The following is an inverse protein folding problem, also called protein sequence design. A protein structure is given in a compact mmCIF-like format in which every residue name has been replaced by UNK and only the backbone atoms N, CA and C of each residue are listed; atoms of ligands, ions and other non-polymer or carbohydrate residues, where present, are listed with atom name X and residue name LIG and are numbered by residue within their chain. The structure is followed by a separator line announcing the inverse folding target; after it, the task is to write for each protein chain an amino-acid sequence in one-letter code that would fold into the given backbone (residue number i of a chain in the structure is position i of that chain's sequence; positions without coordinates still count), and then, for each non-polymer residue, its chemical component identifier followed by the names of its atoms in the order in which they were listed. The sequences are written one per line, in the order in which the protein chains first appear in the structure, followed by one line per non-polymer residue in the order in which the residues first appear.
data_IF_482312144379
#
_entry.id   IF_482312144379
#
_cell.length_a   1.000
_cell.length_b   1.000
_cell.length_c   1.000
_cell.angle_alpha   90.00
_cell.angle_beta   90.00
_cell.angle_gamma   90.00
#
_symmetry.space_group_name_H-M   'P 1'
#
loop_
_entity.id
_entity.type
_entity.pdbx_description
1 polymer ?
#
# COMPACT_ATOMS: atom_id res chain seq x y z
N UNK A 1 34.44 -63.17 -35.07
CA UNK A 1 33.94 -62.46 -34.11
C UNK A 1 32.82 -63.06 -33.33
N UNK A 2 32.71 -63.78 -32.08
CA UNK A 2 31.86 -64.36 -31.27
C UNK A 2 30.52 -63.47 -30.73
N UNK A 3 29.26 -63.99 -30.35
CA UNK A 3 28.15 -63.25 -30.10
C UNK A 3 28.81 -62.42 -28.95
N UNK A 4 29.35 -62.88 -28.16
CA UNK A 4 29.92 -62.58 -26.97
C UNK A 4 30.98 -61.45 -26.74
N UNK A 5 32.09 -61.63 -28.08
CA UNK A 5 32.73 -60.17 -28.13
C UNK A 5 32.04 -59.05 -28.75
N UNK A 6 30.69 -59.37 -29.24
CA UNK A 6 29.75 -58.18 -29.62
C UNK A 6 29.16 -57.62 -28.47
N UNK A 7 28.39 -58.72 -27.80
CA UNK A 7 27.81 -57.94 -26.50
C UNK A 7 28.68 -57.57 -25.44
N UNK A 8 30.06 -57.76 -25.06
CA UNK A 8 30.92 -56.92 -24.51
C UNK A 8 31.18 -55.54 -24.97
N UNK A 9 31.64 -55.72 -26.29
CA UNK A 9 31.64 -54.39 -27.16
C UNK A 9 30.33 -53.22 -27.04
N UNK A 10 28.96 -54.22 -27.53
CA UNK A 10 28.24 -52.90 -27.04
C UNK A 10 27.97 -52.37 -25.25
N UNK A 11 28.27 -53.21 -24.70
CA UNK A 11 27.97 -53.03 -23.56
C UNK A 11 29.04 -51.98 -22.99
N UNK A 12 30.86 -51.93 -23.51
CA UNK A 12 31.34 -50.90 -23.54
C UNK A 12 31.12 -49.86 -24.02
N UNK A 13 30.42 -50.03 -25.56
CA UNK A 13 29.90 -48.72 -26.26
C UNK A 13 28.86 -47.97 -24.98
N UNK A 14 28.18 -48.87 -24.78
CA UNK A 14 26.54 -48.38 -23.73
C UNK A 14 27.43 -47.60 -23.00
N UNK A 15 28.27 -48.37 -21.76
CA UNK A 15 29.13 -47.78 -20.50
C UNK A 15 29.80 -46.15 -21.12
N UNK A 16 30.48 -45.75 -22.58
CA UNK A 16 31.02 -44.94 -22.80
C UNK A 16 30.39 -43.58 -23.17
N UNK A 17 28.84 -44.19 -23.43
CA UNK A 17 27.74 -43.14 -23.73
C UNK A 17 26.81 -42.40 -22.88
N UNK A 18 26.55 -43.51 -21.53
CA UNK A 18 26.18 -43.43 -20.73
C UNK A 18 26.67 -41.79 -19.77
N UNK A 19 27.18 -41.09 -19.87
CA UNK A 19 27.42 -39.61 -19.71
C UNK A 19 26.80 -38.90 -20.66
N UNK A 20 25.82 -38.98 -22.00
CA UNK A 20 24.88 -38.87 -22.32
C UNK A 20 23.82 -39.26 -22.45
N UNK A 21 23.37 -39.78 -21.21
CA UNK A 21 21.80 -40.28 -21.03
C UNK A 21 21.70 -38.63 -20.27
N UNK A 22 20.37 -38.52 -20.92
CA UNK A 22 19.99 -37.18 -20.82
C UNK A 22 19.31 -37.39 -19.10
N UNK A 23 18.51 -38.56 -19.30
CA UNK A 23 17.61 -39.28 -18.38
C UNK A 23 18.20 -39.69 -17.16
N UNK A 24 19.49 -40.43 -17.26
CA UNK A 24 20.27 -40.82 -16.33
C UNK A 24 20.97 -39.87 -15.28
N UNK A 25 21.56 -38.33 -16.24
CA UNK A 25 21.85 -37.51 -15.80
C UNK A 25 20.83 -36.14 -15.41
N UNK A 26 19.41 -36.34 -15.39
CA UNK A 26 18.45 -35.90 -14.80
C UNK A 26 17.77 -36.19 -13.70
N UNK A 27 17.80 -37.60 -13.60
CA UNK A 27 17.42 -37.85 -12.11
C UNK A 27 18.86 -37.65 -10.87
N UNK A 28 19.94 -38.17 -11.51
CA UNK A 28 21.39 -37.78 -10.42
C UNK A 28 21.66 -36.52 -10.55
N UNK A 29 20.61 -35.21 -11.31
CA UNK A 29 20.82 -33.66 -10.75
C UNK A 29 19.54 -33.29 -10.20
N UNK A 30 18.99 -34.08 -10.38
CA UNK A 30 17.42 -34.09 -9.51
C UNK A 30 17.28 -33.31 -8.11
N UNK A 31 18.74 -33.90 -7.48
CA UNK A 31 18.98 -33.66 -6.22
C UNK A 31 20.17 -33.04 -6.10
N UNK A 32 20.73 -32.39 -7.22
CA UNK A 32 22.06 -31.58 -6.48
C UNK A 32 21.93 -30.38 -6.99
N UNK A 33 21.69 -29.47 -5.51
CA UNK A 33 22.10 -28.09 -5.61
C UNK A 33 22.19 -27.13 -6.89
N UNK A 34 21.63 -27.48 -7.40
CA UNK A 34 21.32 -26.07 -8.59
C UNK A 34 20.59 -24.65 -7.71
N UNK A 35 21.78 -23.89 -7.19
CA UNK A 35 21.51 -22.48 -6.76
C UNK A 35 20.79 -21.74 -7.67
N UNK A 36 20.51 -21.86 -9.18
CA UNK A 36 19.56 -21.01 -9.69
C UNK A 36 18.20 -21.30 -9.69
N UNK A 37 17.69 -22.78 -9.66
CA UNK A 37 16.86 -23.36 -9.50
C UNK A 37 15.96 -22.97 -7.66
N UNK A 38 16.57 -23.54 -6.70
CA UNK A 38 16.93 -22.78 -5.28
C UNK A 38 16.05 -21.03 -4.97
N UNK A 39 17.65 -20.37 -6.01
CA UNK A 39 16.67 -18.73 -6.01
C UNK A 39 15.43 -18.65 -6.60
N UNK A 40 15.23 -19.23 -8.10
CA UNK A 40 14.11 -18.95 -8.82
C UNK A 40 12.75 -19.33 -7.72
N UNK A 41 12.60 -20.78 -7.97
CA UNK A 41 11.67 -21.24 -6.66
C UNK A 41 11.13 -20.26 -5.81
N UNK A 42 12.23 -19.73 -4.78
CA UNK A 42 12.21 -18.68 -3.60
C UNK A 42 11.67 -17.48 -4.26
N UNK A 43 12.03 -16.88 -5.25
CA UNK A 43 12.04 -15.70 -6.15
C UNK A 43 10.16 -15.85 -6.48
N UNK A 44 9.91 -16.83 -6.97
CA UNK A 44 8.47 -17.18 -7.47
C UNK A 44 7.61 -16.99 -6.20
N UNK A 45 7.80 -18.19 -5.33
CA UNK A 45 7.26 -17.94 -4.53
C UNK A 45 6.70 -16.55 -3.14
N UNK A 46 7.55 -15.32 -3.46
CA UNK A 46 7.88 -14.57 -2.78
C UNK A 46 6.96 -12.98 -3.30
N UNK A 47 7.13 -13.28 -4.78
CA UNK A 47 6.19 -12.86 -5.94
C UNK A 47 4.74 -13.12 -5.48
N UNK A 48 4.53 -14.35 -5.96
CA UNK A 48 3.13 -14.71 -5.70
C UNK A 48 2.39 -14.47 -3.97
N UNK A 49 3.33 -14.32 -2.73
CA UNK A 49 3.04 -13.89 -1.65
C UNK A 49 3.08 -12.22 -1.70
N UNK A 50 3.82 -11.67 -2.48
CA UNK A 50 3.27 -10.26 -2.47
C UNK A 50 2.40 -9.79 -3.73
N UNK A 51 2.21 -10.55 -4.41
CA UNK A 51 1.04 -10.35 -5.20
C UNK A 51 -0.61 -10.54 -4.69
N UNK A 52 -0.36 -11.76 -3.60
CA UNK A 52 -1.84 -11.95 -3.10
C UNK A 52 -1.88 -10.78 -2.03
N UNK A 53 -0.99 -9.85 -1.30
CA UNK A 53 -0.64 -9.56 -0.33
C UNK A 53 -1.25 -8.00 -0.60
N UNK A 54 -0.83 -7.67 -1.65
CA UNK A 54 -1.42 -6.46 -2.52
C UNK A 54 -3.00 -6.63 -3.15
N UNK A 55 -3.53 -7.61 -3.31
CA UNK A 55 -4.73 -8.19 -3.59
C UNK A 55 -5.64 -7.59 -2.26
N UNK A 56 -5.07 -8.50 -1.42
CA UNK A 56 -5.74 -8.16 0.26
C UNK A 56 -5.71 -6.39 0.60
N UNK A 57 -4.53 -5.85 0.51
CA UNK A 57 -4.64 -4.54 0.40
C UNK A 57 -5.40 -4.18 -0.14
N UNK A 58 -6.22 -4.61 -1.53
CA UNK A 58 -6.54 -3.64 -2.17
C UNK A 58 -7.90 -3.95 -2.02
N UNK A 59 -8.70 -4.81 -1.13
CA UNK A 59 -9.89 -5.08 -0.63
C UNK A 59 -10.01 -4.74 0.93
N UNK A 60 -8.92 -4.36 1.47
CA UNK A 60 -9.05 -3.84 2.69
C UNK A 60 -9.86 -2.64 3.06
N UNK A 61 -10.79 -2.56 3.99
CA UNK A 61 -11.66 -1.56 4.39
C UNK A 61 -10.98 -0.71 5.62
N UNK A 62 -9.77 -0.69 6.19
CA UNK A 62 -9.25 -0.27 6.87
C UNK A 62 -8.45 0.64 6.48
N UNK A 63 -8.05 1.87 6.12
CA UNK A 63 -6.96 2.62 5.49
C UNK A 63 -5.31 2.55 6.04
N UNK A 64 -5.63 2.37 7.38
CA UNK A 64 -4.27 2.16 8.15
C UNK A 64 -3.63 1.04 8.12
N UNK A 65 -4.76 -0.23 7.73
CA UNK A 65 -4.34 -1.50 7.54
C UNK A 65 -3.68 -2.08 6.28
N UNK A 66 -4.54 -1.31 5.27
CA UNK A 66 -3.96 -0.87 3.63
C UNK A 66 -3.01 -0.23 3.36
N UNK A 67 -2.57 0.85 4.31
CA UNK A 67 -1.34 1.60 4.10
C UNK A 67 0.09 0.41 4.52
N UNK A 68 -0.52 -0.43 5.48
CA UNK A 68 0.74 -1.16 6.39
C UNK A 68 0.95 -1.76 5.48
N UNK A 69 -0.19 -3.06 4.96
CA UNK A 69 0.08 -4.06 3.84
C UNK A 69 0.96 -3.35 2.57
N UNK A 70 0.28 -2.38 2.17
CA UNK A 70 1.35 -1.30 0.72
C UNK A 70 2.25 -1.27 1.34
N UNK A 71 2.96 -0.61 2.37
CA UNK A 71 4.37 -0.64 2.80
C UNK A 71 5.24 -1.99 2.70
N UNK A 72 4.46 -2.98 3.10
CA UNK A 72 5.47 -4.00 3.02
C UNK A 72 5.52 -4.46 1.69
N UNK A 73 4.57 -4.90 0.63
CA UNK A 73 4.66 -4.91 -0.66
C UNK A 73 5.70 -4.29 -1.20
N UNK A 74 5.89 -2.97 -0.61
CA UNK A 74 6.82 -1.96 -1.49
C UNK A 74 8.11 -2.49 -1.12
N UNK A 75 8.36 -2.97 0.34
CA UNK A 75 9.60 -3.39 1.02
C UNK A 75 9.86 -4.54 0.27
N UNK A 76 9.06 -5.43 -0.30
CA UNK A 76 9.44 -6.69 -0.87
C UNK A 76 9.51 -6.41 -2.13
N UNK A 77 9.15 -6.12 -2.99
CA UNK A 77 9.28 -5.44 -4.32
C UNK A 77 11.15 -4.72 -3.98
N UNK A 78 11.35 -3.97 -3.17
CA UNK A 78 12.86 -3.80 -3.56
C UNK A 78 13.84 -4.53 -3.14
N UNK A 79 13.28 -5.60 -2.32
CA UNK A 79 14.27 -7.01 -1.94
C UNK A 79 14.42 -7.97 -3.40
N UNK A 80 13.31 -8.09 -4.02
CA UNK A 80 13.27 -9.04 -5.32
C UNK A 80 13.94 -8.66 -6.57
N UNK A 81 13.91 -6.96 -6.46
CA UNK A 81 14.89 -6.16 -7.38
C UNK A 81 16.03 -6.24 -7.43
N UNK A 82 16.72 -6.43 -6.50
CA UNK A 82 17.57 -6.37 -5.69
C UNK A 82 18.28 -7.90 -5.77
N UNK A 83 17.57 -8.82 -5.98
CA UNK A 83 17.89 -10.14 -6.16
C UNK A 83 17.81 -10.80 -7.74
N UNK A 84 17.43 -10.18 -8.50
CA UNK A 84 17.25 -10.22 -9.93
C UNK A 84 18.31 -10.20 -10.89
N UNK A 85 19.33 -9.50 -10.54
CA UNK A 85 20.56 -9.35 -10.94
C UNK A 85 21.92 -10.66 -10.77
N UNK A 86 21.28 -11.21 -9.59
CA UNK A 86 21.92 -12.61 -9.05
C UNK A 86 21.38 -13.53 -9.68
N UNK A 87 19.86 -13.59 -10.22
CA UNK A 87 19.01 -14.65 -10.66
C UNK A 87 19.76 -14.60 -12.23
N UNK A 88 19.82 -13.62 -12.61
CA UNK A 88 20.47 -13.06 -14.30
C UNK A 88 21.57 -13.46 -14.15
N UNK A 89 22.98 -13.43 -13.41
CA UNK A 89 24.09 -13.89 -13.15
C UNK A 89 23.99 -15.62 -13.25
N UNK A 90 23.43 -16.09 -12.07
CA UNK A 90 23.13 -17.83 -12.40
C UNK A 90 22.88 -18.47 -13.51
N UNK A 91 21.76 -17.52 -14.31
CA UNK A 91 21.09 -17.77 -15.48
C UNK A 91 22.58 -18.06 -16.97
N UNK A 92 22.98 -16.97 -16.85
CA UNK A 92 24.22 -16.89 -17.83
C UNK A 92 24.85 -17.86 -16.96
N UNK A 93 25.57 -18.00 -15.99
CA UNK A 93 26.68 -19.05 -15.90
C UNK A 93 26.37 -20.57 -15.94
N UNK A 94 24.84 -20.76 -15.74
CA UNK A 94 23.90 -22.07 -16.11
C UNK A 94 24.79 -22.44 -17.84
N UNK A 95 23.94 -21.24 -18.36
CA UNK A 95 23.63 -21.35 -20.01
C UNK A 95 25.63 -21.55 -20.31
N UNK A 96 26.37 -20.91 -19.82
CA UNK A 96 27.94 -20.95 -19.78
C UNK A 96 28.54 -22.29 -19.57
N UNK A 97 28.32 -23.17 -18.62
CA UNK A 97 28.25 -24.29 -18.26
C UNK A 97 27.48 -25.65 -18.57
N UNK A 98 26.57 -25.01 -19.79
CA UNK A 98 25.58 -25.87 -20.84
C UNK A 98 26.61 -26.10 -21.97
N UNK A 99 27.52 -25.07 -22.18
CA UNK A 99 28.16 -25.25 -23.38
C UNK A 99 29.56 -26.04 -23.58
N UNK A 100 30.11 -26.32 -22.41
CA UNK A 100 31.67 -26.77 -22.50
C UNK A 100 32.20 -27.97 -22.64
N UNK A 101 30.68 -29.13 -23.61
CA UNK A 101 30.99 -30.09 -24.47
C UNK A 101 31.38 -30.14 -25.50
N UNK A 102 31.42 -28.81 -26.20
CA UNK A 102 32.13 -29.05 -28.23
C UNK A 102 33.64 -28.63 -27.54
N UNK A 103 35.04 -29.53 -27.63
CA UNK A 103 35.38 -29.63 -27.55
C UNK A 103 36.04 -28.78 -29.34
N UNK A 104 37.24 -28.44 -29.57
CA UNK A 104 37.04 -27.88 -31.72
C UNK A 104 37.45 -28.73 -31.81
N UNK A 105 36.96 -29.92 -32.46
CA UNK A 105 37.42 -31.11 -33.41
C UNK A 105 36.82 -30.51 -34.91
N UNK A 106 37.75 -29.95 -35.62
CA UNK A 106 37.47 -29.94 -37.02
C UNK A 106 36.76 -30.52 -37.62
N UNK A 107 35.72 -30.49 -38.33
CA UNK A 107 35.17 -30.99 -39.67
C UNK A 107 33.88 -30.38 -40.19
N UNK A 108 34.18 -30.45 -41.46
CA UNK A 108 33.42 -29.50 -42.53
C UNK A 108 31.70 -29.51 -42.77
N UNK A 109 30.93 -28.48 -42.66
CA UNK A 109 29.89 -28.45 -43.66
C UNK A 109 28.90 -29.17 -43.24
N UNK A 110 27.94 -28.17 -42.86
CA UNK A 110 26.23 -28.93 -42.53
C UNK A 110 25.58 -27.17 -41.83
N UNK A 111 24.19 -27.03 -42.68
CA UNK A 111 23.44 -25.91 -42.03
C UNK A 111 23.12 -26.56 -41.03
N UNK A 112 22.54 -26.39 -39.65
CA UNK A 112 22.28 -26.55 -38.44
C UNK A 112 21.58 -25.13 -38.03
N UNK A 113 20.34 -25.63 -38.68
CA UNK A 113 19.02 -24.20 -38.43
C UNK A 113 18.47 -24.50 -37.29
N UNK A 114 18.46 -24.47 -36.21
CA UNK A 114 17.50 -24.66 -34.71
C UNK A 114 17.62 -23.46 -34.24
N UNK A 115 17.19 -22.43 -33.55
CA UNK A 115 17.29 -21.36 -32.49
C UNK A 115 16.77 -22.15 -31.38
N UNK A 116 17.54 -22.46 -31.00
CA UNK A 116 17.27 -22.75 -29.37
C UNK A 116 15.67 -21.97 -28.29
N UNK A 117 14.86 -22.24 -27.85
CA UNK A 117 14.20 -22.03 -26.99
C UNK A 117 13.86 -21.05 -25.62
N UNK A 118 15.14 -19.98 -26.01
CA UNK A 118 15.34 -19.45 -24.67
C UNK A 118 15.11 -18.18 -24.91
N UNK A 119 15.08 -17.87 -25.77
CA UNK A 119 13.97 -16.33 -26.16
C UNK A 119 13.12 -15.81 -25.18
N UNK A 120 12.25 -17.00 -25.17
CA UNK A 120 10.62 -16.55 -24.69
C UNK A 120 10.32 -16.48 -23.31
N UNK A 121 11.74 -17.42 -22.63
CA UNK A 121 11.45 -17.33 -21.23
C UNK A 121 12.36 -15.84 -20.67
N UNK A 122 13.13 -15.57 -20.83
CA UNK A 122 13.72 -14.11 -21.06
C UNK A 122 12.64 -13.11 -21.07
N UNK A 123 12.13 -12.75 -22.38
CA UNK A 123 11.21 -11.92 -22.98
C UNK A 123 9.93 -12.14 -21.23
N UNK A 124 9.12 -13.19 -21.63
CA UNK A 124 8.63 -13.31 -20.28
C UNK A 124 8.71 -12.70 -19.21
N UNK A 125 10.32 -12.62 -18.97
CA UNK A 125 10.42 -12.33 -17.14
C UNK A 125 10.68 -10.34 -17.44
N UNK A 126 11.05 -9.97 -18.42
CA UNK A 126 10.80 -8.74 -18.72
C UNK A 126 9.38 -8.17 -18.69
N UNK A 127 8.72 -8.25 -19.07
CA UNK A 127 7.24 -8.06 -19.40
C UNK A 127 6.86 -8.26 -18.11
N UNK A 128 6.80 -9.33 -17.34
CA UNK A 128 6.04 -9.14 -16.21
C UNK A 128 6.64 -8.55 -15.00
N UNK A 129 8.38 -8.25 -15.36
CA UNK A 129 8.51 -7.16 -14.17
C UNK A 129 8.25 -6.02 -14.93
N UNK A 130 7.95 -5.29 -16.09
CA UNK A 130 7.78 -3.87 -16.45
C UNK A 130 6.14 -3.53 -15.53
N UNK A 131 5.47 -4.77 -16.09
CA UNK A 131 4.19 -4.79 -15.55
C UNK A 131 3.48 -4.57 -13.97
N UNK A 132 4.51 -5.21 -13.87
CA UNK A 132 4.27 -5.20 -12.12
C UNK A 132 5.63 -4.32 -11.31
N UNK A 133 6.15 -3.64 -12.49
CA UNK A 133 6.84 -2.36 -11.30
C UNK A 133 5.72 -0.85 -12.40
N UNK A 134 5.08 -0.72 -13.04
CA UNK A 134 3.96 0.14 -13.44
C UNK A 134 3.02 0.07 -12.48
N UNK A 135 2.33 -1.01 -12.62
CA UNK A 135 1.46 -1.56 -11.30
C UNK A 135 1.79 -0.80 -10.17
N UNK A 136 2.82 -1.12 -9.67
CA UNK A 136 3.06 -0.71 -7.96
C UNK A 136 3.75 1.24 -8.28
N UNK A 137 4.39 1.48 -9.32
CA UNK A 137 4.35 2.90 -9.48
C UNK A 137 3.45 3.62 -9.42
N UNK A 138 2.27 3.18 -9.92
CA UNK A 138 0.60 3.78 -9.64
C UNK A 138 0.09 4.13 -8.26
N UNK A 139 0.28 2.76 -7.62
CA UNK A 139 0.01 2.73 -6.44
C UNK A 139 1.17 4.12 -5.31
N UNK A 140 2.29 3.89 -5.84
CA UNK A 140 3.28 4.71 -4.83
C UNK A 140 2.75 6.07 -5.22
N UNK A 141 2.08 6.45 -6.16
CA UNK A 141 2.01 7.85 -6.32
C UNK A 141 0.44 8.16 -5.99
N UNK A 142 -0.40 7.70 -5.86
CA UNK A 142 -1.87 7.00 -4.88
C UNK A 142 -1.17 7.16 -3.51
N UNK A 143 -0.52 6.75 -2.90
CA UNK A 143 0.31 6.67 -0.94
C UNK A 143 0.52 8.05 -0.91
N UNK A 144 1.13 8.55 -1.98
CA UNK A 144 2.00 10.16 -1.59
C UNK A 144 1.16 10.96 -1.33
N UNK A 145 -0.41 10.86 -2.57
CA UNK A 145 -1.19 11.73 -2.64
C UNK A 145 -2.21 11.59 -1.30
N UNK A 146 -2.56 10.85 -0.48
CA UNK A 146 -2.64 9.95 0.75
C UNK A 146 -2.30 10.87 1.57
N UNK A 147 -0.98 10.45 1.86
CA UNK A 147 0.25 11.07 2.50
C UNK A 147 -0.05 12.13 2.89
N UNK A 148 0.52 13.13 1.53
CA UNK A 148 -0.07 14.90 1.62
C UNK A 148 -1.24 15.20 1.92
N UNK A 149 -2.12 14.84 1.80
CA UNK A 149 -3.47 14.57 2.33
C UNK A 149 -3.71 14.44 3.85
N UNK A 150 -3.03 13.71 4.42
CA UNK A 150 -2.73 13.25 5.82
C UNK A 150 -2.33 14.51 6.62
N UNK A 151 -1.14 14.69 6.00
CA UNK A 151 -0.44 16.21 6.43
C UNK A 151 -1.01 17.58 6.81
N UNK A 152 -2.06 17.85 5.82
CA UNK A 152 -2.89 18.58 5.71
C UNK A 152 -3.81 18.70 6.88
N UNK A 153 -4.37 17.15 6.99
CA UNK A 153 -5.80 17.18 7.99
C UNK A 153 -5.13 17.13 9.04
N UNK A 154 -4.08 16.79 9.63
CA UNK A 154 -3.16 16.73 10.69
C UNK A 154 -3.27 18.51 11.19
N UNK A 155 -2.61 19.19 10.11
CA UNK A 155 -2.15 20.36 10.68
C UNK A 155 -3.94 21.49 10.97
N UNK A 156 -4.58 20.68 10.18
CA UNK A 156 -6.19 21.52 10.55
C UNK A 156 -6.75 21.01 11.84
N UNK A 157 -6.51 19.93 12.14
CA UNK A 157 -6.78 19.27 13.54
C UNK A 157 -5.99 19.88 14.87
N UNK A 158 -4.83 20.21 14.51
CA UNK A 158 -3.94 21.04 15.40
C UNK A 158 -4.89 22.26 15.14
N UNK A 159 -4.62 23.13 14.43
CA UNK A 159 -5.35 24.58 14.12
C UNK A 159 -6.77 24.61 15.30
N UNK A 160 -7.04 23.51 15.01
CA UNK A 160 -8.61 23.26 15.15
C UNK A 160 -8.82 23.48 17.05
N UNK A 161 -7.80 22.10 17.44
CA UNK A 161 -7.81 22.20 18.50
C UNK A 161 -6.97 23.46 19.09
N UNK A 162 -6.13 24.21 19.06
CA UNK A 162 -5.68 25.65 19.52
C UNK A 162 -7.24 26.31 19.45
N UNK A 163 -8.04 26.38 18.24
CA UNK A 163 -8.87 27.41 18.45
C UNK A 163 -10.06 27.21 19.43
N UNK A 164 -10.71 25.64 19.59
CA UNK A 164 -11.25 25.78 20.88
C UNK A 164 -10.61 25.98 21.92
N UNK A 165 -9.29 25.99 22.31
CA UNK A 165 -8.86 26.01 23.79
C UNK A 165 -8.56 27.68 23.78
N UNK A 166 -8.52 28.28 22.46
CA UNK A 166 -9.25 29.97 22.47
C UNK A 166 -10.27 30.32 22.87
N UNK A 167 -11.62 29.33 22.54
CA UNK A 167 -12.90 29.25 22.78
C UNK A 167 -13.31 29.25 23.85
N UNK A 168 -12.88 28.77 25.01
CA UNK A 168 -13.58 28.34 26.33
C UNK A 168 -13.55 29.71 27.12
N UNK A 169 -12.28 30.61 27.29
CA UNK A 169 -12.71 31.54 28.29
C UNK A 169 -13.71 32.77 27.79
N UNK A 170 -13.81 32.33 25.84
CA UNK A 170 -14.88 33.35 25.31
C UNK A 170 -16.20 33.09 25.65
N UNK A 171 -16.38 31.43 25.95
CA UNK A 171 -17.42 31.29 26.05
C UNK A 171 -18.16 31.91 27.55
N UNK A 172 -16.56 31.82 28.58
CA UNK A 172 -17.29 32.17 29.86
C UNK A 172 -17.51 33.48 30.13
N UNK A 173 -16.90 34.42 29.20
CA UNK A 173 -17.23 35.61 29.19
C UNK A 173 -18.30 35.76 28.77
N UNK A 174 -18.91 34.92 27.07
CA UNK A 174 -20.11 35.50 27.03
C UNK A 174 -21.59 35.43 28.04
N UNK A 175 -21.50 34.16 28.82
CA UNK A 175 -22.08 33.49 29.67
C UNK A 175 -21.79 34.39 31.22
N UNK A 176 -21.12 35.18 31.74
CA UNK A 176 -21.47 36.24 32.17
C UNK A 176 -22.03 37.39 31.92
N UNK A 177 -21.67 37.50 30.55
CA UNK A 177 -22.84 39.01 29.94
C UNK A 177 -23.72 38.75 30.23
N UNK A 178 -23.95 37.33 29.54
CA UNK A 178 -25.68 37.18 29.41
C UNK A 178 -26.26 37.19 30.65
N UNK A 179 -25.76 36.56 31.66
CA UNK A 179 -26.25 36.61 32.87
C UNK A 179 -26.48 37.92 33.83
N UNK A 180 -25.68 39.06 33.39
CA UNK A 180 -25.50 40.79 33.61
C UNK A 180 -26.73 41.64 32.91
N UNK A 181 -26.78 40.88 31.21
CA UNK A 181 -28.11 41.47 30.79
C UNK A 181 -29.03 40.99 31.31
N UNK A 182 -29.65 39.31 31.79
CA UNK A 182 -30.32 39.15 32.42
C UNK A 182 -30.78 40.22 33.76
N UNK A 183 -30.10 39.88 34.13
CA UNK A 183 -30.05 40.45 35.44
C UNK A 183 -30.89 42.04 35.69
N UNK A 184 -30.01 42.79 34.51
CA UNK A 184 -30.09 44.43 34.37
C UNK A 184 -31.80 44.59 33.06
N UNK A 185 -32.10 43.63 32.77
CA UNK A 185 -33.41 43.47 31.83
C UNK A 185 -34.35 43.14 32.71
N UNK A 186 -34.14 42.04 33.99
CA UNK A 186 -35.65 42.07 35.32
C UNK A 186 -35.28 43.23 36.25
N UNK A 187 -34.34 44.05 36.49
CA UNK A 187 -34.56 45.21 37.35
C UNK A 187 -35.15 46.66 36.53
N UNK A 188 -35.00 46.32 35.58
CA UNK A 188 -35.26 47.57 34.14
C UNK A 188 -37.18 46.97 34.49
N UNK A 189 -37.60 45.82 34.12
CA UNK A 189 -38.62 45.49 34.07
C UNK A 189 -39.68 45.79 35.51
N UNK A 190 -38.73 45.31 36.82
CA UNK A 190 -39.19 46.09 37.63
C UNK A 190 -39.22 47.43 38.28
N UNK A 191 -37.98 48.48 37.66
CA UNK A 191 -38.19 49.94 37.85
C UNK A 191 -39.85 50.18 36.68
N UNK A 192 -39.96 49.94 35.84
CA UNK A 192 -41.14 50.02 34.72
C UNK A 192 -42.30 49.69 35.02
N UNK A 193 -42.81 48.55 36.14
CA UNK A 193 -44.30 47.90 36.47
C UNK A 193 -43.71 48.75 37.67
N UNK A 194 -43.01 49.59 38.58
CA UNK A 194 -42.96 50.42 39.21
C UNK A 194 -43.80 52.16 39.09
N UNK A 195 -42.74 52.82 38.28
CA UNK A 195 -43.58 53.61 37.24
C UNK A 195 -45.06 53.54 36.89
N UNK A 196 -45.43 52.47 36.52
CA UNK A 196 -46.78 52.47 35.53
C UNK A 196 -47.98 51.90 36.90
N UNK A 197 -47.60 51.60 37.74
CA UNK A 197 -48.74 51.51 39.19
C UNK A 197 -48.34 52.77 39.53
N UNK A 198 -47.55 53.79 39.87
CA UNK A 198 -47.43 54.86 40.40
C UNK A 198 -48.33 55.95 39.20
N UNK A 199 -48.16 55.45 37.92
CA UNK A 199 -49.62 56.67 36.81
C UNK A 199 -50.74 56.03 36.98
N UNK A 200 -51.14 54.83 37.12
CA UNK A 200 -52.21 54.72 37.32
C UNK A 200 -53.00 54.93 38.40
N UNK A 201 -52.30 54.99 39.71
CA UNK A 201 -52.73 55.88 40.94
C UNK A 201 -52.72 57.03 40.90
N UNK A 202 -52.11 57.95 40.54
CA UNK A 202 -52.17 59.13 40.02
C UNK A 202 -52.81 59.30 39.23
N UNK A 203 -53.47 58.89 38.03
CA UNK A 203 -55.15 59.00 37.25
C UNK A 203 -55.82 58.65 38.01
N UNK A 204 -55.96 57.68 38.98
CA UNK A 204 -57.13 57.38 39.52
C UNK A 204 -57.43 58.69 40.55
N UNK A 205 -56.41 59.19 41.38
CA UNK A 205 -56.64 60.51 41.92
C UNK A 205 -56.90 61.36 41.59
N UNK A 206 -56.95 61.66 40.16
CA UNK A 206 -57.12 62.40 39.62
C UNK A 206 -58.73 62.73 39.30
N UNK A 207 -59.08 61.59 38.64
CA UNK A 207 -60.41 61.22 38.45
C UNK A 207 -60.93 61.34 39.62
N UNK A 208 -60.56 61.23 40.81
CA UNK A 208 -61.50 61.42 41.89
C UNK A 208 -61.81 63.01 42.61
N UNK A 209 -60.91 63.50 41.57
CA UNK A 209 -60.87 64.97 41.89
C UNK A 209 -61.67 65.42 41.17
N UNK A 210 -61.95 65.58 39.30
CA UNK A 210 -62.48 65.71 38.59
C UNK A 210 -64.15 65.63 38.64
N UNK A 211 -64.42 64.08 39.67
CA UNK A 211 -66.13 63.35 39.97
C UNK A 211 -66.55 64.44 41.02
N UNK A 212 -65.61 64.68 41.98
CA UNK A 212 -65.55 65.56 43.00
C UNK A 212 -66.68 67.10 42.64
N UNK A 213 -65.33 67.86 41.94
CA UNK A 213 -66.20 68.93 41.07
C UNK A 213 -67.65 69.09 40.37
N UNK A 214 -67.72 68.02 39.84
CA UNK A 214 -68.64 68.02 38.74
C UNK A 214 -69.98 67.29 39.69
N UNK A 215 -69.87 66.61 40.46
CA UNK A 215 -71.00 66.30 40.79
C UNK A 215 -71.24 66.76 42.53
N UNK A 216 -70.82 68.24 42.83
CA UNK A 216 -70.95 68.51 44.05
C UNK A 216 -71.12 70.32 43.41
#
# INVERSE_FOLDING_TARGET
MSVIDILFRVDEICKKYDKYDIEKQRDLNAYGDDAFAHLYSSLEAEIEAAFHKSEIASMETNRASAVAMNAEVRRTKARLMNEVPKLRKLAVKKQFQMVPQLQPNKLEGGELQHPIRISSSTHQVEILTVIFSNKLKNQDQGLDFISDGLGTLKNLAEDMNEEMDRQVPLVDEIETKADKVTSDMKNTNIRLKKSLNQLRSSRNFCIDIILYFELN
#
